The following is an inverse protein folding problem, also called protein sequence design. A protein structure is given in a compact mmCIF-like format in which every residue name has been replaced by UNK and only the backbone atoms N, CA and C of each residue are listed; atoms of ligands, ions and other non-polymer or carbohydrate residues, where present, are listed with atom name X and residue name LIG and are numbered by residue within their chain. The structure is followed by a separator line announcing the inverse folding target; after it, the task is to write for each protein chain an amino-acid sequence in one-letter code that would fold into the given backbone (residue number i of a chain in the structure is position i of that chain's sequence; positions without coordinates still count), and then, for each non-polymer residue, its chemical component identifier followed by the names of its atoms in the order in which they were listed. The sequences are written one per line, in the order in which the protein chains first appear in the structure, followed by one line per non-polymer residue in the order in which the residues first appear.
data_IF_260279559315
#
_entry.id   IF_260279559315
#
_cell.length_a   1.000
_cell.length_b   1.000
_cell.length_c   1.000
_cell.angle_alpha   90.00
_cell.angle_beta   90.00
_cell.angle_gamma   90.00
#
_symmetry.space_group_name_H-M   'P 1'
#
loop_
_entity.id
_entity.type
_entity.pdbx_description
1 polymer ?
#
# COMPACT_ATOMS: atom_id res chain seq x y z
N UNK A 1 -28.76 -13.29 9.67
CA UNK A 1 -27.38 -14.03 9.02
C UNK A 1 -25.96 -13.00 9.29
N UNK A 2 -25.20 -13.09 10.35
CA UNK A 2 -23.89 -12.39 10.40
C UNK A 2 -22.91 -12.71 9.61
N UNK A 3 -22.95 -11.93 9.02
CA UNK A 3 -22.15 -10.72 7.73
C UNK A 3 -20.78 -11.48 8.34
N UNK A 4 -20.10 -12.27 7.34
CA UNK A 4 -18.58 -12.39 7.26
C UNK A 4 -17.53 -11.38 7.45
N UNK A 5 -17.14 -10.73 7.90
CA UNK A 5 -15.97 -9.36 8.13
C UNK A 5 -14.46 -10.14 7.43
N UNK A 6 -14.66 -9.76 6.54
CA UNK A 6 -13.30 -10.51 5.70
C UNK A 6 -12.03 -9.20 6.09
N UNK A 7 -10.52 -9.56 6.68
CA UNK A 7 -9.63 -8.55 6.52
C UNK A 7 -9.17 -7.46 5.51
N UNK A 8 -9.34 -6.19 5.60
CA UNK A 8 -8.76 -5.63 4.37
C UNK A 8 -7.79 -4.28 4.61
N UNK A 9 -6.63 -4.30 4.47
CA UNK A 9 -5.45 -3.42 4.92
C UNK A 9 -5.36 -2.43 3.60
N UNK A 10 -5.34 -0.85 3.75
CA UNK A 10 -4.88 -0.03 2.64
C UNK A 10 -4.35 0.70 3.43
N UNK A 11 -2.78 0.94 2.52
CA UNK A 11 -1.88 1.72 2.84
C UNK A 11 -1.69 2.60 1.60
N UNK A 12 -1.62 3.95 2.24
CA UNK A 12 -1.69 5.29 1.69
C UNK A 12 -0.43 5.49 1.29
N UNK A 13 0.21 5.57 -0.51
CA UNK A 13 1.83 5.67 -0.95
C UNK A 13 1.56 7.29 -1.86
N UNK A 14 2.87 7.36 -2.30
CA UNK A 14 2.66 8.58 -2.93
C UNK A 14 3.14 7.65 -4.64
N UNK A 15 2.89 8.17 -5.88
CA UNK A 15 3.65 7.92 -7.34
C UNK A 15 4.79 8.31 -7.36
N UNK A 16 5.85 7.32 -6.95
CA UNK A 16 7.32 7.21 -7.28
C UNK A 16 7.86 6.81 -7.99
N UNK A 17 7.48 5.98 -9.21
CA UNK A 17 8.08 5.06 -9.60
C UNK A 17 8.75 5.70 -10.77
N UNK A 18 8.54 7.33 -11.00
CA UNK A 18 9.86 8.01 -11.75
C UNK A 18 10.98 8.28 -11.12
N UNK A 19 10.79 8.22 -9.39
CA UNK A 19 11.45 8.55 -8.27
C UNK A 19 11.21 10.76 -8.28
N UNK A 20 11.78 11.10 -7.35
CA UNK A 20 11.29 12.21 -6.94
C UNK A 20 12.28 13.01 -6.41
N UNK A 21 12.71 14.07 -6.93
CA UNK A 21 14.27 15.07 -6.40
C UNK A 21 13.90 15.43 -5.43
N UNK A 22 14.82 15.40 -4.66
CA UNK A 22 14.30 16.34 -3.38
C UNK A 22 14.06 15.52 -1.97
N UNK A 23 13.52 14.41 -2.62
CA UNK A 23 12.63 13.48 -1.38
C UNK A 23 13.10 12.18 -1.59
N UNK A 24 14.38 11.44 -2.04
CA UNK A 24 14.70 10.52 -1.65
C UNK A 24 14.31 9.52 -0.71
N UNK A 25 14.52 9.99 0.27
CA UNK A 25 14.17 8.89 1.49
C UNK A 25 12.07 8.46 1.17
N UNK A 26 11.92 9.88 1.43
CA UNK A 26 10.29 9.29 1.00
C UNK A 26 9.77 8.35 0.24
N UNK A 27 10.76 8.49 -1.38
CA UNK A 27 10.35 7.44 -2.11
C UNK A 27 11.31 6.08 -1.63
N UNK A 28 11.97 5.98 -0.84
CA UNK A 28 12.16 4.64 -0.58
C UNK A 28 11.76 4.38 0.59
N UNK A 29 10.84 4.84 1.55
CA UNK A 29 10.26 4.57 2.49
C UNK A 29 8.82 4.01 2.16
N UNK A 30 8.23 4.71 0.56
CA UNK A 30 6.91 4.31 0.12
C UNK A 30 7.00 3.28 -0.62
N UNK A 31 8.58 2.95 -1.20
CA UNK A 31 8.84 1.83 -1.84
C UNK A 31 8.70 0.79 -1.53
N UNK A 32 9.06 0.81 -0.12
CA UNK A 32 9.26 -0.37 0.96
C UNK A 32 8.03 -0.73 1.11
N UNK A 33 7.13 0.31 1.56
CA UNK A 33 5.53 -0.03 1.51
C UNK A 33 5.14 -0.76 0.83
N UNK A 34 5.39 -0.69 -0.53
CA UNK A 34 4.77 -1.35 -1.67
C UNK A 34 4.98 -2.49 -1.82
N UNK A 35 6.38 -2.82 -1.69
CA UNK A 35 6.62 -4.10 -1.74
C UNK A 35 6.89 -5.23 -0.23
N UNK A 36 6.57 -4.23 0.77
CA UNK A 36 5.95 -4.86 1.65
C UNK A 36 4.46 -5.31 1.70
N UNK A 37 3.41 -4.93 1.16
CA UNK A 37 1.82 -4.58 0.95
C UNK A 37 2.14 -6.21 -0.45
N UNK A 38 2.51 -6.33 -0.98
CA UNK A 38 2.78 -7.44 -1.89
C UNK A 38 3.46 -8.56 -1.57
N UNK A 39 4.00 -8.48 -0.25
CA UNK A 39 4.60 -9.90 0.26
C UNK A 39 3.70 -10.41 1.05
N UNK A 40 3.00 -9.37 1.86
CA UNK A 40 2.06 -9.66 3.15
C UNK A 40 0.79 -10.25 2.00
N UNK A 41 0.58 -9.90 1.58
CA UNK A 41 -1.16 -9.64 0.63
C UNK A 41 -0.56 -11.56 0.04
N UNK A 42 0.33 -12.03 -0.74
CA UNK A 42 0.30 -13.39 -0.86
C UNK A 42 0.59 -13.98 0.50
N UNK A 43 1.06 -13.72 1.40
CA UNK A 43 1.25 -14.72 2.76
C UNK A 43 -0.17 -14.78 3.48
N UNK A 44 -1.08 -13.60 3.47
CA UNK A 44 -1.82 -13.46 3.98
C UNK A 44 -3.62 -13.87 3.36
N UNK A 45 -3.70 -14.24 2.02
CA UNK A 45 -4.15 -14.81 0.92
C UNK A 45 -5.49 -15.95 1.95
N UNK A 46 -4.48 -16.85 2.01
CA UNK A 46 -5.12 -17.82 2.96
C UNK A 46 -6.13 -17.71 4.36
N UNK A 47 -5.76 -16.62 5.12
CA UNK A 47 -6.65 -15.59 5.81
C UNK A 47 -7.49 -15.47 5.57
N UNK A 48 -8.11 -15.08 3.93
CA UNK A 48 -8.69 -13.86 3.22
C UNK A 48 -8.33 -12.81 3.90
N UNK A 49 -7.42 -11.91 3.82
CA UNK A 49 -6.98 -10.81 4.07
C UNK A 49 -6.69 -10.28 2.96
N UNK A 50 -7.01 -8.91 2.15
CA UNK A 50 -6.36 -8.33 0.97
C UNK A 50 -5.49 -7.07 1.99
N UNK A 51 -4.58 -7.09 1.20
CA UNK A 51 -3.52 -6.17 1.21
C UNK A 51 -3.18 -5.06 0.12
N UNK A 52 -3.39 -3.72 -0.17
CA UNK A 52 -3.39 -2.94 -1.35
C UNK A 52 -2.52 -1.72 -0.99
N UNK A 53 -1.75 -1.05 -1.61
CA UNK A 53 -1.87 0.43 -1.37
C UNK A 53 -2.32 1.14 -3.12
N UNK A 54 -2.55 2.63 -2.25
CA UNK A 54 -2.72 3.41 -3.16
C UNK A 54 -2.29 4.37 -3.47
N UNK A 55 -1.92 5.49 -4.58
CA UNK A 55 -1.02 6.10 -4.37
C UNK A 55 -1.83 7.53 -5.02
N UNK A 56 -2.09 8.52 -3.84
CA UNK A 56 -3.09 9.64 -4.85
C UNK A 56 -2.18 10.55 -5.44
N UNK A 57 -2.85 10.97 -6.17
CA UNK A 57 -1.75 12.47 -7.19
C UNK A 57 -2.12 13.57 -5.93
N UNK A 58 -2.05 14.53 -6.72
CA UNK A 58 -1.55 15.72 -5.70
C UNK A 58 -3.30 16.43 -5.49
N UNK A 59 -3.23 15.94 -4.11
CA UNK A 59 -4.39 16.62 -3.56
C UNK A 59 -4.16 18.30 -2.97
N UNK A 60 -5.30 18.88 -3.12
CA UNK A 60 -5.62 20.42 -2.47
C UNK A 60 -6.16 20.03 -0.93
N UNK A 61 -5.14 20.03 0.04
CA UNK A 61 -6.03 20.02 1.55
C UNK A 61 -5.88 21.38 1.96
#
# INVERSE_FOLDING_TARGET
GSRMVMGSIVNIVADIWRGMPGIAHTCAARAGVVFASRTVAVEWAPYKIRVNCVAPGTIAT
#
